data_IF_902284303818
#
_entry.id   IF_902284303818
#
_cell.length_a   1.000
_cell.length_b   1.000
_cell.length_c   1.000
_cell.angle_alpha   90.00
_cell.angle_beta   90.00
_cell.angle_gamma   90.00
#
_symmetry.space_group_name_H-M   'P 1'
#
loop_
_entity.id
_entity.type
_entity.pdbx_description
1 polymer ?
#
# COMPACT_ATOMS: atom_id res chain seq x y z
N UNK A 1 49.90 -13.18 8.42
CA UNK A 1 48.76 -13.54 8.34
C UNK A 1 47.85 -12.82 9.20
N UNK A 2 46.52 -12.31 8.97
CA UNK A 2 45.05 -12.04 9.40
C UNK A 2 44.35 -11.22 8.28
N UNK A 3 43.59 -11.68 7.79
CA UNK A 3 42.66 -11.61 6.97
C UNK A 3 41.30 -10.94 7.87
N UNK A 4 40.62 -9.97 8.19
CA UNK A 4 38.97 -9.49 8.81
C UNK A 4 38.43 -10.20 7.67
N UNK A 5 37.92 -10.88 8.02
CA UNK A 5 36.47 -10.84 6.88
C UNK A 5 35.02 -9.83 7.32
N UNK A 6 34.60 -9.53 6.61
CA UNK A 6 33.80 -8.20 6.32
C UNK A 6 32.55 -9.00 7.16
N UNK A 7 32.32 -8.22 8.31
CA UNK A 7 31.12 -8.55 9.31
C UNK A 7 30.18 -6.88 9.14
N UNK A 8 29.35 -6.71 8.28
CA UNK A 8 28.24 -6.30 8.26
C UNK A 8 27.34 -6.27 7.06
N UNK A 9 26.87 -7.18 7.07
CA UNK A 9 25.72 -7.58 5.76
C UNK A 9 24.46 -6.73 6.93
N UNK A 10 24.66 -5.64 7.24
CA UNK A 10 23.23 -5.09 7.88
C UNK A 10 22.29 -4.64 6.80
N UNK A 11 22.10 -5.62 6.60
CA UNK A 11 20.18 -5.50 5.82
C UNK A 11 19.57 -4.81 6.75
N UNK A 12 19.61 -3.35 7.15
CA UNK A 12 18.75 -2.90 7.25
C UNK A 12 17.65 -2.59 6.47
N UNK A 13 16.48 -3.83 6.78
CA UNK A 13 15.49 -3.56 6.13
C UNK A 13 14.66 -2.43 6.98
N UNK A 14 15.20 -1.23 5.56
CA UNK A 14 14.04 0.12 5.75
C UNK A 14 13.29 -0.15 5.69
N UNK A 15 12.27 -0.82 6.84
CA UNK A 15 10.99 -0.73 7.35
C UNK A 15 10.96 0.74 7.50
N UNK A 16 11.19 1.32 6.65
CA UNK A 16 10.59 2.76 6.86
C UNK A 16 9.48 3.03 6.02
N UNK A 17 8.84 3.09 7.44
CA UNK A 17 7.29 3.47 7.14
C UNK A 17 6.85 3.54 5.85
N UNK A 18 6.23 2.41 5.63
CA UNK A 18 5.43 2.04 4.35
C UNK A 18 4.04 3.16 5.06
N UNK A 19 4.07 4.57 3.93
CA UNK A 19 3.07 5.40 4.12
C UNK A 19 1.76 5.01 4.72
N UNK A 20 1.11 5.71 5.96
CA UNK A 20 -0.50 4.96 6.45
C UNK A 20 -1.08 4.60 5.40
N UNK A 21 -1.90 3.31 5.40
CA UNK A 21 -2.67 2.85 4.37
C UNK A 21 -3.37 4.08 3.46
N UNK A 22 -3.94 4.92 4.31
CA UNK A 22 -4.76 6.15 4.06
C UNK A 22 -4.34 7.08 2.71
N UNK A 23 -2.66 7.17 3.34
CA UNK A 23 -1.80 7.97 1.95
C UNK A 23 -1.44 6.69 0.75
N UNK A 24 -0.88 6.03 0.82
CA UNK A 24 -0.76 4.80 -0.18
C UNK A 24 -2.16 4.90 -1.06
N UNK A 25 -3.32 4.77 -0.75
CA UNK A 25 -4.79 4.91 -1.24
C UNK A 25 -4.70 6.40 -1.47
N UNK A 26 -4.77 7.09 -1.20
CA UNK A 26 -4.95 8.34 -1.74
C UNK A 26 -3.60 8.86 -3.15
N UNK A 27 -2.82 8.35 -2.88
CA UNK A 27 -1.61 8.66 -4.14
C UNK A 27 -2.43 7.38 -5.06
N UNK A 28 -2.67 6.24 -5.13
CA UNK A 28 -3.46 5.39 -5.56
C UNK A 28 -4.44 5.56 -6.04
N UNK A 29 -5.24 6.47 -5.76
CA UNK A 29 -6.58 6.68 -5.91
C UNK A 29 -6.19 8.20 -7.18
N UNK A 30 -5.23 9.00 -6.82
CA UNK A 30 -4.75 10.57 -7.70
C UNK A 30 -3.81 9.58 -8.93
N UNK A 31 -3.24 8.68 -9.06
CA UNK A 31 -2.35 8.44 -10.10
C UNK A 31 -3.18 6.65 -10.73
N UNK A 32 -3.68 7.74 -11.84
CA UNK A 32 -3.88 6.67 -12.80
C UNK A 32 -3.14 5.63 -13.69
N UNK A 33 -1.88 5.64 -13.40
CA UNK A 33 -1.36 4.76 -13.74
C UNK A 33 -1.23 3.59 -13.20
N UNK A 34 -1.57 3.88 -11.54
CA UNK A 34 -2.00 2.45 -10.59
C UNK A 34 -2.61 1.10 -11.37
N UNK A 35 -1.37 0.00 -11.20
CA UNK A 35 -2.29 -1.33 -11.87
C UNK A 35 -3.02 -1.34 -10.97
N UNK A 36 -4.46 -2.27 -12.08
CA UNK A 36 -5.76 -2.85 -10.99
C UNK A 36 -5.40 -3.93 -9.87
N UNK A 37 -3.92 -4.68 -10.03
CA UNK A 37 -3.40 -5.99 -8.88
C UNK A 37 -3.03 -4.70 -7.71
N UNK A 38 -2.47 -3.33 -7.94
CA UNK A 38 -2.24 -2.67 -6.45
C UNK A 38 -3.15 -2.24 -5.74
N UNK A 39 -4.27 -1.41 -6.97
CA UNK A 39 -5.99 -1.24 -6.26
C UNK A 39 -6.64 -2.34 -5.52
N UNK A 40 -6.61 -3.71 -5.83
CA UNK A 40 -7.39 -4.41 -5.18
C UNK A 40 -6.07 -4.81 -4.14
N UNK A 41 -5.00 -4.51 -3.88
CA UNK A 41 -4.28 -5.04 -2.39
C UNK A 41 -4.99 -4.21 -1.46
N UNK A 42 -4.18 -2.53 -2.26
CA UNK A 42 -5.10 -2.12 -1.37
C UNK A 42 -6.87 -1.76 -0.55
N UNK A 43 -7.86 -2.07 -1.59
CA UNK A 43 -8.65 -2.45 -1.51
C UNK A 43 -8.96 -3.56 -0.54
N UNK A 44 -8.25 -4.43 0.03
CA UNK A 44 -8.33 -5.44 0.83
C UNK A 44 -7.71 -5.16 1.96
N UNK A 45 -6.54 -4.29 1.79
CA UNK A 45 -6.37 -4.13 3.14
C UNK A 45 -6.81 -2.66 3.93
N UNK A 46 -7.69 -2.15 3.21
CA UNK A 46 -8.60 -1.45 3.59
C UNK A 46 -9.86 -1.88 3.88
N UNK A 47 -10.45 -3.34 3.68
CA UNK A 47 -11.31 -3.63 4.05
C UNK A 47 -11.36 -4.21 5.27
N UNK A 48 -9.65 -4.60 5.44
CA UNK A 48 -9.36 -5.00 6.90
C UNK A 48 -9.41 -4.45 7.73
N UNK A 49 -9.11 -3.03 7.39
CA UNK A 49 -9.11 -1.95 8.77
C UNK A 49 -10.26 -1.44 9.01
N UNK A 50 -10.74 -1.53 10.42
CA UNK A 50 -12.24 -1.31 10.90
C UNK A 50 -12.41 0.13 11.11
N UNK A 51 -11.20 0.56 11.08
CA UNK A 51 -11.39 2.17 11.41
C UNK A 51 -11.13 2.66 9.72
N UNK A 52 -11.36 2.21 8.79
CA UNK A 52 -10.92 2.93 7.49
C UNK A 52 -11.98 3.61 6.89
N UNK A 53 -11.66 5.11 6.76
CA UNK A 53 -12.26 5.68 5.97
C UNK A 53 -13.32 5.14 5.01
N UNK A 54 -14.53 5.15 5.20
CA UNK A 54 -15.48 5.04 4.17
C UNK A 54 -15.42 5.69 3.00
N UNK A 55 -14.94 7.00 2.72
CA UNK A 55 -14.77 7.37 1.62
C UNK A 55 -13.66 7.38 0.78
N UNK A 56 -12.65 6.65 1.22
CA UNK A 56 -11.43 6.21 0.52
C UNK A 56 -11.82 4.90 -0.02
N UNK A 57 -12.46 4.15 0.64
CA UNK A 57 -13.37 2.61 0.00
C UNK A 57 -13.77 3.11 -1.30
N UNK A 58 -15.13 4.11 -1.09
CA UNK A 58 -15.78 4.56 -2.19
C UNK A 58 -15.12 5.03 -3.32
N UNK A 59 -14.10 5.96 -3.08
CA UNK A 59 -12.67 6.51 -4.13
C UNK A 59 -12.25 5.68 -4.95
N UNK A 60 -11.51 4.73 -4.50
CA UNK A 60 -10.78 3.50 -4.77
C UNK A 60 -11.60 2.42 -5.58
N UNK A 61 -13.05 2.20 -4.73
CA UNK A 61 -13.79 1.24 -5.77
C UNK A 61 -14.44 2.35 -6.95
N UNK A 62 -14.81 3.17 -6.71
CA UNK A 62 -15.01 3.69 -8.12
C UNK A 62 -13.62 4.08 -9.01
N UNK A 63 -12.59 3.90 -8.58
CA UNK A 63 -11.15 4.08 -9.16
C UNK A 63 -11.11 2.17 -9.63
N UNK A 64 -11.50 1.94 -9.25
CA UNK A 64 -11.20 -0.10 -9.91
C UNK A 64 -12.80 -0.29 -11.40
N UNK A 65 -13.59 0.74 -10.74
CA UNK A 65 -14.73 0.19 -11.43
C UNK A 65 -15.68 -0.84 -11.03
N UNK A 66 -15.49 -1.45 -9.65
CA UNK A 66 -16.60 -1.87 -9.00
C UNK A 66 -17.49 -1.71 -8.61
N UNK A 67 -18.66 -2.10 -9.19
CA UNK A 67 -19.97 -1.90 -9.07
C UNK A 67 -20.11 -1.88 -7.56
N UNK A 68 -20.81 -0.24 -7.38
CA UNK A 68 -21.67 -0.22 -5.79
C UNK A 68 -22.47 -1.39 -5.79
N UNK A 69 -22.75 -2.59 -5.32
CA UNK A 69 -23.95 -3.78 -5.34
C UNK A 69 -24.71 -2.57 -4.49
N UNK A 70 -26.07 -2.49 -4.82
CA UNK A 70 -27.15 -1.71 -4.85
C UNK A 70 -28.06 -2.99 -3.88
#
# INVERSE_FOLDING_TARGET
MRQAAPSNLTIELHCEHAPPLQDQIDAAVQDRTTPISRLLRLMSALDSDKSANENLRLQLRARIGAPLSV
#
